data_IF_058914659482
#
_entry.id   IF_058914659482
#
_cell.length_a   1.000
_cell.length_b   1.000
_cell.length_c   1.000
_cell.angle_alpha   90.00
_cell.angle_beta   90.00
_cell.angle_gamma   90.00
#
_symmetry.space_group_name_H-M   'P 1'
#
loop_
_entity.id
_entity.type
_entity.pdbx_description
1 polymer ?
#
# COMPACT_ATOMS: atom_id res chain seq x y z
N UNK A 1 24.19 -6.42 -18.24
CA UNK A 1 23.34 -5.32 -17.59
C UNK A 1 21.89 -4.46 -18.04
N UNK A 2 21.13 -4.90 -19.44
CA UNK A 2 20.24 -4.53 -20.08
C UNK A 2 19.02 -5.76 -18.96
N UNK A 3 19.26 -6.92 -19.52
CA UNK A 3 18.35 -7.53 -18.68
C UNK A 3 17.93 -7.68 -17.29
N UNK A 4 18.80 -7.07 -16.08
CA UNK A 4 18.94 -6.59 -14.89
C UNK A 4 17.97 -5.69 -14.13
N UNK A 5 18.10 -4.35 -15.04
CA UNK A 5 17.41 -3.19 -15.29
C UNK A 5 15.72 -4.00 -15.79
N UNK A 6 15.55 -4.57 -16.29
CA UNK A 6 14.24 -4.96 -16.59
C UNK A 6 13.58 -5.58 -15.68
N UNK A 7 14.59 -6.96 -15.46
CA UNK A 7 14.34 -7.61 -14.24
C UNK A 7 13.75 -6.63 -12.62
N UNK A 8 14.63 -6.18 -12.72
CA UNK A 8 14.81 -4.84 -11.60
C UNK A 8 13.15 -4.06 -11.58
N UNK A 9 12.77 -3.84 -13.08
CA UNK A 9 11.55 -2.79 -12.93
C UNK A 9 10.82 -3.95 -13.17
N UNK A 10 10.30 -4.90 -13.17
CA UNK A 10 9.43 -6.45 -13.50
C UNK A 10 8.98 -6.78 -11.84
N UNK A 11 9.56 -6.25 -10.59
CA UNK A 11 9.49 -6.27 -9.01
C UNK A 11 8.93 -5.34 -8.94
N UNK A 12 8.93 -3.94 -9.23
CA UNK A 12 8.31 -2.56 -8.71
C UNK A 12 6.96 -2.04 -9.19
N UNK A 13 5.95 -2.26 -8.42
CA UNK A 13 4.47 -1.77 -9.24
C UNK A 13 4.37 -0.29 -8.53
N UNK A 14 4.12 0.49 -9.53
CA UNK A 14 3.99 1.77 -9.47
C UNK A 14 2.53 2.72 -9.08
N UNK A 15 2.46 2.98 -7.91
CA UNK A 15 1.04 3.69 -7.45
C UNK A 15 1.05 5.15 -7.39
N UNK A 16 -0.43 5.57 -7.80
CA UNK A 16 -0.45 6.98 -7.37
C UNK A 16 -0.67 7.45 -6.16
N UNK A 17 -0.19 8.24 -5.37
CA UNK A 17 -0.41 8.77 -4.39
C UNK A 17 -1.65 9.64 -4.17
N UNK A 18 -2.02 9.57 -2.71
CA UNK A 18 -3.54 10.36 -2.34
C UNK A 18 -4.53 10.02 -3.59
N UNK A 19 -4.45 8.77 -3.87
CA UNK A 19 -6.07 8.08 -4.84
C UNK A 19 -6.99 7.96 -3.61
N UNK A 20 -8.28 8.40 -3.49
CA UNK A 20 -9.04 8.42 -2.51
C UNK A 20 -9.90 6.86 -2.26
N UNK A 21 -10.46 6.89 -1.02
CA UNK A 21 -11.34 5.30 -0.92
C UNK A 21 -12.08 5.34 -1.80
N UNK A 22 -12.80 6.37 -2.20
CA UNK A 22 -14.21 6.21 -2.94
C UNK A 22 -13.36 7.21 -3.94
N UNK A 23 -14.55 6.51 -5.42
CA UNK A 23 -14.21 6.42 -6.50
C UNK A 23 -15.34 6.99 -7.21
N UNK A 24 -16.53 6.57 -6.87
CA UNK A 24 -17.92 6.37 -7.18
C UNK A 24 -18.39 7.90 -6.83
N UNK A 25 -18.32 8.94 -6.14
CA UNK A 25 -18.27 10.25 -6.50
C UNK A 25 -20.18 10.26 -5.43
N UNK A 26 -20.34 8.92 -4.66
CA UNK A 26 -21.33 9.08 -4.04
C UNK A 26 -20.81 9.06 -2.41
N UNK A 27 -20.81 9.69 -1.33
CA UNK A 27 -19.88 9.05 -0.31
C UNK A 27 -21.06 8.41 0.93
N UNK A 28 -20.49 7.55 1.85
CA UNK A 28 -20.33 8.13 2.64
C UNK A 28 -19.39 7.85 3.73
N UNK A 29 -18.22 6.81 3.21
CA UNK A 29 -17.23 6.27 4.48
C UNK A 29 -15.57 7.34 3.93
N UNK A 30 -16.33 8.38 4.26
CA UNK A 30 -14.83 9.49 4.27
C UNK A 30 -13.76 9.28 5.40
N UNK A 31 -12.44 8.57 5.48
CA UNK A 31 -11.79 8.83 6.88
C UNK A 31 -11.20 9.78 6.50
N UNK A 32 -11.06 11.02 6.79
CA UNK A 32 -10.45 12.16 6.69
C UNK A 32 -9.31 12.05 7.51
N UNK A 33 -8.14 11.30 6.39
CA UNK A 33 -7.10 11.28 6.86
C UNK A 33 -6.35 13.13 6.69
N UNK A 34 -6.12 13.72 8.12
CA UNK A 34 -5.61 14.89 7.70
C UNK A 34 -4.33 14.84 7.13
N UNK A 35 -3.76 15.70 6.15
CA UNK A 35 -2.54 15.85 5.43
C UNK A 35 -2.03 16.91 5.63
N UNK A 36 -0.73 16.40 6.47
CA UNK A 36 0.08 16.90 6.95
C UNK A 36 1.74 17.56 5.65
N UNK A 37 1.12 18.32 4.84
CA UNK A 37 2.30 18.41 3.86
C UNK A 37 3.42 18.95 4.26
N UNK A 38 3.83 19.36 5.13
CA UNK A 38 5.33 19.77 6.02
C UNK A 38 6.02 18.87 6.42
N UNK A 39 6.57 18.41 5.05
CA UNK A 39 8.13 17.08 5.08
C UNK A 39 8.64 17.26 4.63
N UNK A 40 10.27 18.02 3.98
CA UNK A 40 11.26 17.83 2.98
C UNK A 40 11.81 16.29 2.84
N UNK A 41 11.26 16.00 1.65
CA UNK A 41 11.71 14.73 1.34
C UNK A 41 13.33 14.00 1.97
N UNK A 42 13.14 13.38 2.74
CA UNK A 42 14.33 12.47 2.97
C UNK A 42 15.28 12.28 1.59
N UNK A 43 16.22 12.96 1.68
CA UNK A 43 17.14 12.25 0.75
C UNK A 43 17.95 11.29 1.22
N UNK A 44 17.97 10.11 1.03
CA UNK A 44 18.42 8.79 1.24
C UNK A 44 17.57 7.84 1.14
N UNK A 45 18.46 6.50 0.00
CA UNK A 45 18.62 5.24 -0.03
C UNK A 45 18.27 4.31 0.88
N UNK A 46 17.70 4.82 1.97
CA UNK A 46 16.92 3.32 3.04
C UNK A 46 15.62 3.40 1.89
N UNK A 47 15.26 2.45 1.57
CA UNK A 47 13.78 1.25 1.10
C UNK A 47 12.95 1.64 2.16
N UNK A 48 12.34 2.55 2.15
CA UNK A 48 11.15 3.14 3.35
C UNK A 48 10.34 1.95 3.52
N UNK A 49 9.57 1.84 4.31
CA UNK A 49 8.45 0.61 4.54
C UNK A 49 7.38 0.87 4.21
N UNK A 50 6.17 0.68 3.31
CA UNK A 50 4.94 0.98 3.36
C UNK A 50 3.89 -0.44 4.32
N UNK A 51 3.68 -0.35 4.85
CA UNK A 51 2.06 -1.33 5.08
C UNK A 51 1.02 -0.87 4.14
N UNK A 52 0.41 -2.38 3.58
CA UNK A 52 -0.30 -2.27 2.44
C UNK A 52 -2.03 -3.45 3.86
N UNK A 53 -2.85 -2.90 3.67
CA UNK A 53 -3.76 -4.06 4.54
C UNK A 53 -4.77 -3.87 3.75
N UNK A 54 -5.70 -5.05 3.29
CA UNK A 54 -6.49 -5.29 2.61
C UNK A 54 -7.96 -4.79 3.52
N UNK A 55 -8.68 -4.40 2.89
CA UNK A 55 -10.09 -3.36 3.36
C UNK A 55 -11.12 -4.79 4.28
N UNK A 56 -11.43 -4.88 5.27
CA UNK A 56 -12.38 -5.90 5.49
C UNK A 56 -13.58 -5.59 5.63
N UNK A 57 -14.76 -6.08 4.68
CA UNK A 57 -16.19 -6.27 4.84
C UNK A 57 -16.45 -6.14 6.01
N UNK A 58 -18.53 -5.47 6.01
CA UNK A 58 -18.91 -6.00 7.31
C UNK A 58 -18.32 -7.22 7.54
N UNK A 59 -18.29 -7.95 8.59
CA UNK A 59 -17.96 -9.06 9.74
C UNK A 59 -16.58 -9.40 9.77
N UNK A 60 -15.78 -8.73 9.01
CA UNK A 60 -14.52 -9.35 9.57
C UNK A 60 -13.64 -10.07 8.33
N UNK A 61 -14.54 -10.13 7.18
CA UNK A 61 -14.41 -10.88 5.71
C UNK A 61 -13.70 -10.26 4.90
N UNK A 62 -12.52 -9.82 3.98
CA UNK A 62 -12.39 -9.42 3.31
C UNK A 62 -13.55 -9.60 2.18
N UNK A 63 -13.99 -8.58 1.34
CA UNK A 63 -14.69 -8.65 0.27
C UNK A 63 -13.40 -9.02 -1.14
N UNK A 64 -14.42 -9.48 -2.13
CA UNK A 64 -14.08 -9.68 -3.32
C UNK A 64 -13.70 -8.45 -3.89
N UNK A 65 -12.51 -7.85 -4.45
CA UNK A 65 -12.42 -6.51 -5.35
C UNK A 65 -12.47 -5.20 -3.91
N UNK A 66 -12.00 -5.90 -3.18
CA UNK A 66 -11.87 -4.52 -1.58
C UNK A 66 -10.45 -3.73 -2.41
N UNK A 67 -10.64 -2.42 -1.83
CA UNK A 67 -9.43 -1.72 -1.98
C UNK A 67 -8.68 -1.91 -0.94
N UNK A 68 -6.67 -1.72 -0.91
CA UNK A 68 -6.27 -2.09 -0.42
C UNK A 68 -5.60 -0.85 0.07
N UNK A 69 -5.67 -0.27 1.74
CA UNK A 69 -4.69 0.93 2.18
C UNK A 69 -3.43 0.91 2.33
N UNK A 70 -2.92 1.73 1.54
CA UNK A 70 -1.30 1.72 1.77
C UNK A 70 -0.85 3.06 2.69
N UNK A 71 0.17 2.91 3.25
CA UNK A 71 1.02 4.05 4.13
C UNK A 71 2.07 3.92 4.62
N UNK A 72 2.79 4.56 4.20
CA UNK A 72 3.99 4.34 5.15
C UNK A 72 4.39 4.84 7.13
N UNK A 73 5.23 4.80 7.21
CA UNK A 73 5.11 4.35 9.02
C UNK A 73 4.87 6.03 9.55
N UNK A 74 5.37 7.08 9.04
CA UNK A 74 5.24 8.37 9.06
C UNK A 74 3.81 8.92 8.95
N UNK A 75 2.94 8.22 7.93
CA UNK A 75 1.87 8.54 6.83
C UNK A 75 1.62 9.77 5.99
N UNK A 76 3.66 10.09 5.78
CA UNK A 76 3.73 10.93 4.45
C UNK A 76 3.22 10.37 3.33
N UNK A 77 3.59 9.31 2.87
CA UNK A 77 2.63 8.73 1.87
C UNK A 77 1.74 7.81 2.05
N UNK A 78 0.89 8.00 1.33
CA UNK A 78 -0.74 7.16 1.40
C UNK A 78 -1.73 7.45 0.20
N UNK A 79 -2.18 5.74 -0.02
CA UNK A 79 -2.96 6.05 -1.04
C UNK A 79 -3.91 4.86 -0.94
N UNK A 80 -5.34 4.51 -1.94
CA UNK A 80 -5.78 3.85 -1.89
C UNK A 80 -5.65 2.42 -2.89
N UNK A 81 -5.47 1.52 -3.21
CA UNK A 81 -4.89 0.72 -4.53
C UNK A 81 -6.49 -0.08 -4.54
N UNK A 82 -6.91 0.08 -5.47
CA UNK A 82 -8.16 -0.07 -6.17
C UNK A 82 -7.95 -1.56 -6.90
N UNK A 83 -8.91 -2.42 -7.46
CA UNK A 83 -9.12 -3.54 -7.95
C UNK A 83 -8.53 -3.20 -9.53
N UNK A 84 -8.35 -1.94 -9.94
CA UNK A 84 -8.32 -1.84 -11.47
C UNK A 84 -6.68 -1.21 -11.46
N UNK A 85 -6.21 -1.14 -10.54
CA UNK A 85 -4.61 -0.54 -10.23
C UNK A 85 -3.58 -1.71 -10.59
N UNK A 86 -2.83 -1.24 -11.55
CA UNK A 86 -1.99 -2.36 -11.77
C UNK A 86 -1.16 -2.48 -10.86
N UNK A 87 -0.86 -3.93 -11.19
CA UNK A 87 -0.19 -4.50 -9.68
C UNK A 87 -1.33 -5.38 -8.88
N UNK A 88 -2.31 -4.59 -8.30
CA UNK A 88 -3.43 -5.10 -7.71
C UNK A 88 -3.23 -6.36 -7.23
N UNK A 89 -3.36 -7.11 -7.81
CA UNK A 89 -3.47 -8.90 -7.97
C UNK A 89 -2.50 -9.43 -7.10
N UNK A 90 -1.00 -8.71 -7.66
CA UNK A 90 -0.21 -9.34 -6.93
C UNK A 90 0.44 -9.08 -5.58
N UNK A 91 -0.05 -7.54 -5.36
CA UNK A 91 -0.28 -7.18 -3.84
C UNK A 91 -0.96 -7.87 -3.38
N UNK A 92 -1.92 -8.25 -3.78
CA UNK A 92 -3.06 -8.85 -2.95
C UNK A 92 -2.99 -10.16 -2.19
N UNK A 93 -2.48 -10.80 -3.37
CA UNK A 93 -2.36 -12.18 -3.28
C UNK A 93 -1.05 -12.17 -2.29
N UNK A 94 0.03 -11.62 -2.27
CA UNK A 94 1.51 -11.62 -1.38
C UNK A 94 0.44 -11.54 0.47
N UNK A 95 -0.16 -10.67 0.17
CA UNK A 95 -1.21 -10.51 1.31
C UNK A 95 -1.84 -11.56 1.95
N UNK A 96 -2.54 -11.72 1.30
CA UNK A 96 -3.40 -13.79 1.30
C UNK A 96 -2.76 -14.64 1.78
N UNK A 97 -1.48 -14.13 0.32
CA UNK A 97 -0.40 -16.02 1.12
C UNK A 97 0.27 -15.83 2.42
N UNK A 98 1.02 -14.58 2.37
CA UNK A 98 2.14 -13.95 3.52
C UNK A 98 1.89 -13.27 4.36
N UNK A 99 0.70 -12.33 4.23
CA UNK A 99 0.41 -11.31 5.28
C UNK A 99 0.15 -11.92 6.93
N UNK A 100 0.22 -10.60 7.97
CA UNK A 100 0.39 -11.21 9.20
C UNK A 100 -1.26 -10.69 9.36
N UNK A 101 -2.13 -11.76 9.61
CA UNK A 101 -3.59 -10.91 10.18
C UNK A 101 -3.72 -10.21 11.20
N UNK A 102 -4.77 -9.43 11.53
CA UNK A 102 -4.96 -9.39 12.98
C UNK A 102 -5.30 -10.30 14.03
N UNK A 103 -5.15 -9.79 14.84
CA UNK A 103 -5.53 -11.36 15.90
C UNK A 103 -7.14 -11.07 15.75
N UNK A 104 -7.63 -12.00 16.47
CA UNK A 104 -9.26 -12.57 15.98
C UNK A 104 -9.29 -11.70 16.99
N UNK A 105 -10.82 -10.56 16.72
CA UNK A 105 -11.59 -10.03 17.55
C UNK A 105 -11.30 -8.63 17.73
N UNK A 106 -9.78 -8.26 17.01
CA UNK A 106 -9.45 -7.21 16.78
C UNK A 106 -9.75 -6.86 15.66
N UNK A 107 -11.09 -6.20 14.74
CA UNK A 107 -11.28 -6.13 12.96
C UNK A 107 -10.00 -5.35 12.77
N UNK A 108 -9.32 -5.90 11.58
CA UNK A 108 -8.27 -5.38 11.13
C UNK A 108 -7.72 -6.44 10.41
N UNK A 109 -8.60 -6.20 8.72
CA UNK A 109 -7.84 -6.87 7.51
C UNK A 109 -6.64 -7.69 7.29
N UNK A 110 -6.20 -8.56 6.54
CA UNK A 110 -4.89 -9.15 6.54
C UNK A 110 -4.29 -7.88 5.54
N UNK A 111 -2.67 -7.75 6.73
CA UNK A 111 -1.36 -7.01 5.93
C UNK A 111 -0.50 -7.40 5.75
N UNK A 112 0.36 -7.05 5.14
CA UNK A 112 2.02 -7.02 4.80
C UNK A 112 2.87 -5.73 5.06
N UNK A 113 3.79 -5.96 4.82
CA UNK A 113 5.21 -4.88 4.98
C UNK A 113 5.84 -5.28 3.53
N UNK A 114 6.31 -3.91 2.66
CA UNK A 114 6.99 -3.82 1.30
C UNK A 114 7.66 -2.59 1.72
N UNK A 115 8.92 -2.83 1.12
CA UNK A 115 10.07 -1.80 0.43
C UNK A 115 9.37 -1.44 -0.27
N UNK A 116 9.28 0.40 -0.37
CA UNK A 116 8.52 1.15 -1.50
C UNK A 116 9.94 2.51 -1.01
N UNK A 117 10.46 2.97 -2.66
CA UNK A 117 10.33 3.95 -2.74
C UNK A 117 9.19 5.50 -3.34
N UNK A 118 9.16 6.53 -2.50
CA UNK A 118 8.36 7.66 -2.70
C UNK A 118 8.53 8.42 -3.23
N UNK A 119 7.96 8.57 -4.91
CA UNK A 119 8.51 9.08 -5.66
C UNK A 119 7.35 10.89 -5.34
N UNK A 120 7.88 12.08 -4.58
CA UNK A 120 6.55 12.79 -4.04
C UNK A 120 6.71 14.06 -5.48
N UNK A 121 7.81 14.06 -6.20
CA UNK A 121 7.51 14.72 -7.17
C UNK A 121 7.06 14.86 -8.36
N UNK A 122 6.50 13.33 -8.48
CA UNK A 122 5.73 13.01 -9.59
C UNK A 122 4.41 12.56 -8.77
N UNK A 123 4.02 12.11 -8.27
CA UNK A 123 3.12 12.00 -6.98
C UNK A 123 2.74 10.70 -7.08
N UNK A 124 4.02 9.54 -7.22
CA UNK A 124 3.79 8.10 -7.33
C UNK A 124 4.55 8.03 -6.48
N UNK A 125 4.95 6.32 -5.40
CA UNK A 125 4.88 5.24 -5.17
C UNK A 125 5.23 3.94 -5.36
N UNK A 126 6.64 3.67 -5.69
CA UNK A 126 6.68 2.37 -6.35
C UNK A 126 7.63 1.25 -4.97
N UNK A 127 6.38 0.18 -5.05
CA UNK A 127 6.52 -1.39 -4.27
C UNK A 127 6.75 -2.08 -4.75
N UNK A 128 8.12 -2.70 -4.22
CA UNK A 128 9.05 -3.73 -4.26
C UNK A 128 7.75 -4.90 -4.04
N UNK A 129 7.75 -5.70 -4.79
CA UNK A 129 7.01 -7.22 -4.96
C UNK A 129 7.64 -8.06 -5.08
N UNK A 130 8.84 -8.45 -4.68
CA UNK A 130 10.05 -9.42 -4.88
C UNK A 130 9.65 -10.29 -3.67
N UNK A 131 9.71 -9.52 -2.35
CA UNK A 131 9.62 -10.15 -1.14
C UNK A 131 9.18 -9.10 -0.04
N UNK A 132 8.56 -9.83 1.34
CA UNK A 132 8.03 -9.07 2.34
C UNK A 132 9.25 -8.91 3.14
N UNK A 133 8.85 -7.68 3.91
CA UNK A 133 9.39 -7.15 4.75
C UNK A 133 9.10 -7.22 5.98
N UNK A 134 9.91 -7.82 7.05
CA UNK A 134 9.42 -8.19 8.81
C UNK A 134 7.99 -7.89 9.07
N UNK A 135 7.32 -8.09 9.56
CA UNK A 135 6.62 -7.07 10.56
C UNK A 135 6.88 -6.34 11.20
N UNK A 136 6.41 -5.05 11.32
CA UNK A 136 6.94 -3.93 11.83
C UNK A 136 5.67 -3.42 13.34
N UNK A 137 5.85 -3.39 14.14
CA UNK A 137 5.13 -2.93 15.44
C UNK A 137 4.01 -1.37 15.56
N UNK A 138 3.99 -0.82 14.16
CA UNK A 138 3.53 0.24 14.11
C UNK A 138 1.74 0.38 13.24
#
# INVERSE_FOLDING_TARGET
EKAEAIAEAANWVHLWLDVPADRSGEKPYQALINFNDKRKAKKGLKAEVAKIQIAAGPGGNPLPDSPMLLYTQDRSAKTFIHPDADGYAKIHDMIASSGTTGALGVGGGSKAYFHCRVHSAQGVIGIETSSLVPSQTW
#
